data_IF_881583117752
#
_entry.id   IF_881583117752
#
_cell.length_a   1.000
_cell.length_b   1.000
_cell.length_c   1.000
_cell.angle_alpha   90.00
_cell.angle_beta   90.00
_cell.angle_gamma   90.00
#
_symmetry.space_group_name_H-M   'P 1'
#
loop_
_entity.id
_entity.type
_entity.pdbx_description
1 polymer ?
#
# COMPACT_ATOMS: atom_id res chain seq x y z
N UNK A 1 19.62 -1.69 -6.24
CA UNK A 1 19.32 -2.64 -5.18
C UNK A 1 17.71 -3.31 -6.13
N UNK A 2 17.65 -2.93 -6.95
CA UNK A 2 16.29 -3.18 -7.59
C UNK A 2 15.18 -3.01 -7.03
N UNK A 3 13.78 -3.44 -6.83
CA UNK A 3 12.60 -3.04 -6.36
C UNK A 3 12.56 -3.37 -4.97
N UNK A 4 11.76 -2.87 -4.46
CA UNK A 4 10.91 -2.87 -2.61
C UNK A 4 10.92 -4.12 -2.47
N UNK A 5 9.92 -4.64 -3.54
CA UNK A 5 9.89 -5.96 -3.21
C UNK A 5 10.58 -6.67 -3.24
N UNK A 6 11.77 -7.34 -3.92
CA UNK A 6 12.71 -8.11 -3.64
C UNK A 6 13.32 -8.10 -2.72
N UNK A 7 13.22 -6.69 -2.08
CA UNK A 7 14.33 -6.25 -0.92
C UNK A 7 13.26 -6.64 1.08
N UNK A 8 11.57 -6.66 0.07
CA UNK A 8 11.31 -6.74 1.93
C UNK A 8 11.60 -7.57 2.98
N UNK A 9 12.18 -8.53 2.47
CA UNK A 9 12.90 -9.22 3.97
C UNK A 9 14.01 -9.03 4.76
N UNK A 10 14.83 -7.81 3.77
CA UNK A 10 15.97 -6.99 4.17
C UNK A 10 15.42 -5.72 4.99
N UNK A 11 14.15 -4.96 4.66
CA UNK A 11 13.80 -3.71 4.92
C UNK A 11 12.98 -4.28 6.21
N UNK A 12 12.43 -5.62 6.33
CA UNK A 12 11.74 -5.63 7.79
C UNK A 12 12.70 -5.76 8.68
N UNK A 13 14.18 -6.04 8.64
CA UNK A 13 15.40 -5.92 9.58
C UNK A 13 16.01 -4.27 9.94
N UNK A 14 15.51 -3.90 9.06
CA UNK A 14 16.25 -2.47 9.33
C UNK A 14 16.17 -2.15 10.76
N UNK A 15 16.65 -0.79 11.25
CA UNK A 15 16.14 0.11 12.80
C UNK A 15 15.40 0.92 12.26
N UNK A 16 14.09 1.61 12.94
CA UNK A 16 13.05 1.92 12.35
C UNK A 16 13.38 3.46 11.99
N UNK A 17 14.47 3.79 11.86
CA UNK A 17 14.31 5.49 11.56
C UNK A 17 15.06 5.20 9.87
N UNK A 18 15.21 4.08 9.68
CA UNK A 18 15.60 3.69 8.10
C UNK A 18 14.52 3.25 7.85
N UNK A 19 13.59 2.60 8.46
CA UNK A 19 12.07 2.33 7.62
C UNK A 19 11.59 3.78 7.53
N UNK A 20 11.51 4.43 8.72
CA UNK A 20 10.20 5.70 8.36
C UNK A 20 11.34 6.56 7.58
N UNK A 21 12.65 6.74 7.19
CA UNK A 21 13.27 7.56 6.07
C UNK A 21 12.51 6.97 4.78
N UNK A 22 13.12 5.31 4.28
CA UNK A 22 12.36 4.77 3.01
C UNK A 22 10.67 5.28 3.15
N UNK A 23 10.09 4.94 4.15
CA UNK A 23 8.24 5.79 4.17
C UNK A 23 8.25 6.97 3.69
N UNK A 24 9.31 8.01 4.46
CA UNK A 24 9.57 9.17 4.11
C UNK A 24 9.73 9.19 2.35
N UNK A 25 10.79 8.65 1.78
CA UNK A 25 11.44 8.84 0.45
C UNK A 25 9.48 8.51 -0.37
N UNK A 26 9.50 7.62 -0.25
CA UNK A 26 7.84 7.10 -0.80
C UNK A 26 6.90 8.07 -0.92
N UNK A 27 6.76 8.53 0.19
CA UNK A 27 5.57 9.99 0.52
C UNK A 27 5.91 11.05 0.04
N UNK A 28 7.19 11.41 -0.02
CA UNK A 28 7.66 12.56 -0.39
C UNK A 28 7.66 12.36 -2.22
N UNK A 29 7.85 11.21 -2.56
CA UNK A 29 7.65 11.51 -4.34
C UNK A 29 5.74 11.48 -4.63
N UNK A 30 5.07 10.46 -3.89
CA UNK A 30 3.85 10.54 -4.34
C UNK A 30 3.14 11.93 -3.71
N UNK A 31 3.83 13.17 -3.05
CA UNK A 31 3.17 14.01 -3.05
C UNK A 31 3.39 15.23 -4.21
N UNK A 32 4.60 14.87 -4.33
CA UNK A 32 5.31 15.57 -5.71
C UNK A 32 4.57 14.95 -7.04
N UNK A 33 4.19 14.38 -7.17
CA UNK A 33 3.14 13.57 -8.24
C UNK A 33 1.74 14.07 -7.85
N UNK A 34 1.02 13.93 -6.67
CA UNK A 34 0.20 14.76 -5.99
C UNK A 34 0.09 16.37 -6.13
N UNK A 35 1.12 17.21 -6.23
CA UNK A 35 1.02 18.48 -6.04
C UNK A 35 1.01 18.73 -7.51
N UNK A 36 1.41 17.95 -8.69
CA UNK A 36 1.18 18.49 -10.02
C UNK A 36 -0.43 17.90 -10.75
N UNK A 37 -1.35 17.23 -9.89
CA UNK A 37 -2.34 17.06 -10.46
C UNK A 37 -2.29 15.69 -11.11
N UNK A 38 -1.23 15.24 -10.81
CA UNK A 38 -1.11 13.24 -11.51
C UNK A 38 -1.20 12.38 -10.44
N UNK A 39 -2.21 11.24 -10.79
CA UNK A 39 -2.33 10.31 -9.67
C UNK A 39 -1.47 8.84 -10.30
N UNK A 40 -0.80 8.26 -9.74
CA UNK A 40 0.16 6.88 -9.97
C UNK A 40 -0.72 5.73 -10.72
N UNK A 41 -1.76 5.48 -9.82
CA UNK A 41 -2.75 4.46 -10.19
C UNK A 41 -2.25 2.96 -10.08
N UNK A 42 -0.98 2.34 -10.39
CA UNK A 42 -0.26 1.56 -9.78
C UNK A 42 1.07 1.45 -8.92
N UNK A 43 0.46 1.87 -7.63
CA UNK A 43 1.30 2.69 -6.68
C UNK A 43 1.78 0.79 -6.39
N UNK A 44 2.75 0.27 -5.94
CA UNK A 44 2.77 -1.27 -5.14
C UNK A 44 4.22 -1.36 -5.28
N UNK A 45 4.70 -2.09 -4.32
CA UNK A 45 6.54 -2.35 -3.46
C UNK A 45 7.34 -2.80 -4.88
N UNK A 46 6.48 -3.34 -6.21
CA UNK A 46 7.86 -3.60 -7.42
C UNK A 46 7.45 -2.52 -8.24
N UNK A 47 6.88 -1.42 -8.07
CA UNK A 47 7.33 0.03 -8.42
C UNK A 47 7.74 1.17 -7.98
N UNK A 48 8.71 0.26 -6.73
CA UNK A 48 9.64 1.39 -6.01
C UNK A 48 10.79 0.84 -5.86
N UNK A 49 11.74 1.31 -6.60
CA UNK A 49 12.95 1.64 -6.78
C UNK A 49 14.08 1.64 -6.04
N UNK A 50 14.71 1.10 -5.79
CA UNK A 50 15.54 0.88 -4.50
C UNK A 50 16.87 1.32 -4.98
N UNK A 51 17.53 2.74 -4.87
CA UNK A 51 18.72 3.05 -5.23
C UNK A 51 19.97 2.03 -3.91
N UNK A 52 19.57 2.51 -2.73
CA UNK A 52 20.09 1.82 -1.93
C UNK A 52 19.32 1.12 -0.83
N UNK A 53 19.19 0.68 0.48
CA UNK A 53 18.28 0.21 1.33
C UNK A 53 17.83 1.20 2.22
N UNK A 54 17.93 2.46 2.12
CA UNK A 54 17.74 3.62 3.15
C UNK A 54 17.08 4.75 1.86
N UNK A 55 17.35 4.46 0.70
CA UNK A 55 16.86 5.28 -0.16
C UNK A 55 15.88 4.38 -1.29
N UNK A 56 14.64 5.10 -1.79
CA UNK A 56 13.68 4.72 -2.96
C UNK A 56 13.00 5.99 -3.41
N UNK A 57 13.01 5.05 -4.55
CA UNK A 57 11.97 6.34 -5.37
C UNK A 57 10.63 5.48 -6.26
N UNK A 58 9.58 6.42 -6.43
CA UNK A 58 8.50 5.68 -7.10
C UNK A 58 8.69 5.85 -8.63
N UNK A 59 8.54 4.46 -9.32
CA UNK A 59 8.94 4.20 -10.73
C UNK A 59 7.45 3.91 -11.67
N UNK A 60 7.27 3.68 -12.69
CA UNK A 60 6.78 3.26 -13.69
C UNK A 60 5.47 4.60 -13.48
N UNK A 61 5.81 5.76 -13.83
CA UNK A 61 4.80 7.05 -14.13
C UNK A 61 3.85 6.53 -15.49
N UNK A 62 3.86 4.79 -16.43
CA UNK A 62 3.36 4.76 -17.62
C UNK A 62 1.48 4.58 -17.77
N UNK A 63 0.83 4.97 -16.31
CA UNK A 63 -0.55 5.32 -15.88
C UNK A 63 -0.97 6.00 -15.69
N UNK A 64 0.14 7.39 -15.50
CA UNK A 64 -0.26 8.70 -14.90
C UNK A 64 -1.72 9.10 -15.47
N UNK A 65 -2.22 9.60 -14.95
CA UNK A 65 -3.55 10.40 -15.31
C UNK A 65 -3.38 11.86 -14.70
N UNK A 66 -3.91 12.79 -15.46
CA UNK A 66 -4.56 14.30 -14.74
C UNK A 66 -6.13 13.86 -13.95
N UNK A 67 -5.91 14.60 -12.43
CA UNK A 67 -7.03 14.73 -11.95
C UNK A 67 -7.76 15.50 -13.08
N UNK A 68 -7.88 16.15 -13.88
CA UNK A 68 -8.77 16.89 -14.45
C UNK A 68 -8.96 16.29 -15.59
N UNK A 69 -8.43 15.00 -16.25
CA UNK A 69 -9.02 14.00 -17.08
C UNK A 69 -9.79 12.73 -16.62
N UNK A 70 -11.16 12.42 -17.04
CA UNK A 70 -11.52 11.63 -16.42
C UNK A 70 -11.33 10.64 -17.41
N UNK A 71 -10.95 9.42 -16.98
CA UNK A 71 -10.84 8.36 -17.70
C UNK A 71 -12.29 7.79 -18.68
N UNK A 72 -12.06 7.62 -20.07
CA UNK A 72 -13.45 7.03 -20.98
C UNK A 72 -14.44 6.39 -19.97
N UNK A 73 -15.73 6.86 -19.69
CA UNK A 73 -16.23 5.67 -18.65
C UNK A 73 -16.58 4.37 -19.34
N UNK A 74 -15.90 3.94 -20.34
CA UNK A 74 -15.93 2.81 -21.31
C UNK A 74 -15.32 2.02 -21.60
N UNK A 75 -14.37 1.62 -19.96
CA UNK A 75 -13.54 0.70 -19.49
C UNK A 75 -14.69 -0.28 -18.44
N UNK A 76 -14.46 -1.51 -19.13
CA UNK A 76 -14.94 -2.53 -17.67
C UNK A 76 -14.16 -3.04 -16.62
N UNK A 77 -12.97 -2.35 -16.29
CA UNK A 77 -12.23 -2.93 -15.22
C UNK A 77 -10.94 -1.73 -14.93
N UNK A 78 -10.01 -1.98 -14.63
CA UNK A 78 -8.61 -1.60 -14.15
C UNK A 78 -7.50 -2.39 -14.08
N UNK A 79 -6.48 -1.41 -14.04
CA UNK A 79 -5.01 -2.40 -14.25
C UNK A 79 -4.46 -2.56 -12.88
N UNK A 80 -4.06 -3.07 -12.22
CA UNK A 80 -2.90 -3.08 -11.22
C UNK A 80 -3.06 -4.59 -10.28
N UNK A 81 -2.40 -4.37 -9.18
CA UNK A 81 -2.22 -5.77 -8.49
C UNK A 81 -3.46 -5.94 -7.46
N UNK A 82 -4.37 -6.59 -6.81
CA UNK A 82 -5.48 -6.11 -6.30
C UNK A 82 -5.74 -6.11 -5.27
N UNK A 83 -4.64 -6.53 -4.08
CA UNK A 83 -4.04 -5.48 -2.91
C UNK A 83 -4.03 -4.35 -2.65
N UNK A 84 -3.53 -4.00 -4.28
CA UNK A 84 -2.82 -2.63 -3.78
C UNK A 84 -4.08 -1.06 -4.57
N UNK A 85 -5.29 -2.22 -5.09
CA UNK A 85 -6.13 -0.94 -5.70
C UNK A 85 -7.71 -0.78 -4.41
N UNK A 86 -7.68 0.34 -4.49
CA UNK A 86 -8.62 0.46 -3.56
C UNK A 86 -10.13 0.13 -3.98
N UNK A 87 -10.76 -0.10 -2.88
CA UNK A 87 -12.34 -0.94 -2.42
C UNK A 87 -12.81 0.24 -3.89
N UNK A 88 -13.14 1.71 -3.66
CA UNK A 88 -13.63 2.82 -4.80
C UNK A 88 -13.72 2.25 -5.92
N UNK A 89 -12.07 2.08 -6.48
CA UNK A 89 -11.93 1.91 -7.94
C UNK A 89 -12.30 0.27 -8.24
N UNK A 90 -12.13 -0.59 -7.32
CA UNK A 90 -12.54 -2.01 -8.05
C UNK A 90 -13.94 -1.93 -7.75
N UNK A 91 -14.61 -1.23 -7.07
CA UNK A 91 -16.64 -0.75 -7.41
C UNK A 91 -16.51 -0.29 -9.01
N UNK A 92 -15.64 0.54 -9.52
CA UNK A 92 -15.65 1.37 -10.90
C UNK A 92 -15.73 2.58 -10.88
N UNK A 93 -15.81 3.51 -9.39
CA UNK A 93 -15.04 4.93 -9.46
C UNK A 93 -14.09 5.00 -10.13
N UNK A 94 -13.55 6.66 -10.39
CA UNK A 94 -12.55 7.31 -11.05
C UNK A 94 -11.36 7.10 -9.39
N UNK A 95 -10.03 6.59 -9.85
CA UNK A 95 -8.98 7.19 -9.41
C UNK A 95 -8.80 8.28 -8.62
N UNK A 96 -8.28 8.61 -7.46
CA UNK A 96 -7.75 9.86 -6.75
C UNK A 96 -6.54 9.81 -6.30
N UNK A 97 -6.07 10.38 -5.52
CA UNK A 97 -4.83 11.43 -5.06
C UNK A 97 -5.25 9.84 -3.70
N UNK A 98 -5.92 9.86 -3.44
CA UNK A 98 -6.44 9.07 -2.01
C UNK A 98 -6.51 7.41 -2.38
N UNK A 99 -6.38 6.95 -3.38
CA UNK A 99 -6.50 5.66 -4.28
C UNK A 99 -4.82 5.23 -4.25
N UNK A 100 -4.22 6.07 -4.59
CA UNK A 100 -2.51 6.24 -4.32
C UNK A 100 -2.26 5.92 -2.90
N UNK A 101 -2.89 6.85 -1.86
CA UNK A 101 -2.73 6.44 -0.72
C UNK A 101 -3.14 5.05 0.39
N UNK A 102 -4.31 4.40 -0.57
CA UNK A 102 -4.78 3.46 -0.03
C UNK A 102 -3.76 2.43 -0.64
N UNK A 103 -2.85 2.13 -1.71
CA UNK A 103 -2.01 1.31 -1.98
C UNK A 103 -0.16 1.68 -0.87
N UNK A 104 -0.41 2.76 -0.93
CA UNK A 104 0.88 3.40 0.44
C UNK A 104 0.19 2.37 1.57
N UNK A 105 -0.89 2.57 2.01
CA UNK A 105 -1.26 1.83 3.53
C UNK A 105 -1.05 0.27 3.26
N UNK A 106 -1.25 -0.24 1.88
CA UNK A 106 -0.38 -1.69 1.95
C UNK A 106 1.08 -1.57 1.82
N UNK A 107 1.38 -0.98 1.13
CA UNK A 107 3.36 -0.62 1.46
C UNK A 107 3.79 -0.79 2.66
N UNK A 108 3.04 0.56 3.61
CA UNK A 108 3.12 0.16 4.68
C UNK A 108 3.47 -1.52 5.50
N UNK A 109 2.19 -2.09 5.27
CA UNK A 109 2.16 -3.19 5.91
C UNK A 109 3.23 -4.33 5.64
N UNK A 110 3.64 -4.20 3.82
CA UNK A 110 5.01 -5.04 3.23
C UNK A 110 6.29 -4.55 4.16
N UNK A 111 6.54 -3.31 4.59
CA UNK A 111 7.53 -3.23 4.85
C UNK A 111 7.75 -3.49 6.86
N UNK A 112 6.30 -3.66 7.33
CA UNK A 112 6.25 -4.14 8.74
C UNK A 112 6.68 -5.40 8.81
N UNK A 113 5.86 -6.18 7.71
CA UNK A 113 6.23 -7.75 8.15
C UNK A 113 6.85 -8.43 7.13
N UNK A 114 8.04 -7.74 6.22
CA UNK A 114 8.75 -8.09 5.45
C UNK A 114 8.71 -9.11 4.38
N UNK A 115 7.28 -8.95 3.95
CA UNK A 115 6.85 -10.15 2.84
C UNK A 115 5.64 -9.21 1.80
N UNK A 116 5.50 -10.02 0.77
CA UNK A 116 4.62 -9.47 -0.02
C UNK A 116 2.89 -9.68 0.85
N UNK A 117 1.21 -9.22 0.42
CA UNK A 117 0.29 -8.92 0.57
C UNK A 117 -0.50 -10.43 0.07
N UNK A 118 -0.16 -11.35 0.61
CA UNK A 118 -1.17 -12.62 0.09
C UNK A 118 -2.42 -12.97 0.45
N UNK A 119 -3.79 -13.17 -0.20
CA UNK A 119 -4.99 -13.33 0.67
C UNK A 119 -5.01 -15.16 0.28
N UNK A 120 -4.32 -16.21 1.33
CA UNK A 120 -4.83 -17.12 1.12
C UNK A 120 -5.88 -17.80 0.24
N UNK A 121 -6.07 -18.84 -0.48
CA UNK A 121 -7.19 -19.44 -1.08
C UNK A 121 -8.54 -18.49 -1.41
N UNK A 122 -7.85 -17.05 -2.05
CA UNK A 122 -9.28 -16.20 -2.40
C UNK A 122 -8.34 -15.72 -4.22
N UNK A 123 -9.72 -16.32 -5.63
CA UNK A 123 -9.07 -15.91 -6.85
C UNK A 123 -10.15 -15.20 -7.51
N UNK A 124 -9.34 -14.25 -7.75
CA UNK A 124 -10.39 -12.92 -8.42
C UNK A 124 -10.94 -12.54 -8.10
N UNK A 125 -12.29 -12.40 -8.32
CA UNK A 125 -13.64 -11.39 -7.83
C UNK A 125 -13.98 -11.81 -6.53
N UNK A 126 -14.08 -13.37 -5.87
CA UNK A 126 -14.17 -13.48 -4.52
C UNK A 126 -13.38 -12.39 -3.28
N UNK A 127 -12.11 -12.26 -4.03
CA UNK A 127 -11.54 -11.27 -3.39
C UNK A 127 -11.40 -10.31 -3.24
N UNK A 128 -11.93 -9.70 -4.77
CA UNK A 128 -12.74 -8.22 -4.91
C UNK A 128 -13.63 -8.12 -4.10
N UNK A 129 -15.15 -8.85 -3.80
CA UNK A 129 -16.05 -8.92 -3.26
C UNK A 129 -15.54 -8.61 -1.52
N UNK A 130 -14.73 -9.28 -1.28
CA UNK A 130 -14.27 -9.15 0.00
C UNK A 130 -13.71 -7.98 0.47
N UNK A 131 -12.53 -7.48 -0.43
CA UNK A 131 -11.95 -6.13 -0.10
C UNK A 131 -13.20 -5.13 -0.38
N UNK A 132 -14.01 -5.19 -1.43
CA UNK A 132 -15.03 -3.93 -1.71
C UNK A 132 -16.42 -3.85 -0.53
N UNK A 133 -16.72 -5.19 0.14
CA UNK A 133 -18.04 -5.26 0.39
C UNK A 133 -17.62 -5.79 1.99
N UNK A 134 -17.10 -6.95 2.19
CA UNK A 134 -16.30 -7.29 3.41
C UNK A 134 -15.32 -6.43 4.33
N UNK A 135 -14.49 -4.96 3.39
CA UNK A 135 -13.85 -4.18 3.99
C UNK A 135 -12.55 -5.39 4.54
N UNK A 136 -12.20 -6.15 3.91
CA UNK A 136 -11.32 -7.44 3.77
C UNK A 136 -9.73 -6.49 3.89
N UNK A 137 -8.95 -6.92 4.90
CA UNK A 137 -7.25 -6.19 5.07
C UNK A 137 -6.49 -6.97 5.05
N UNK A 138 -4.92 -6.50 5.33
CA UNK A 138 -4.09 -8.07 5.17
C UNK A 138 -3.98 -7.79 6.93
N UNK A 139 -3.90 -9.13 7.62
CA UNK A 139 -4.12 -9.40 8.49
C UNK A 139 -2.76 -8.95 9.59
N UNK A 140 -2.83 -7.71 10.88
CA UNK A 140 -2.04 -7.32 11.67
C UNK A 140 -1.99 -8.36 13.28
N UNK A 141 -0.73 -8.55 12.81
CA UNK A 141 0.13 -9.51 14.18
C UNK A 141 -0.17 -8.70 15.10
N UNK A 142 -0.41 -9.45 16.62
CA UNK A 142 -0.51 -9.03 17.86
C UNK A 142 0.87 -8.23 18.47
N UNK A 143 1.07 -6.90 19.01
CA UNK A 143 2.31 -6.72 19.39
C UNK A 143 2.69 -5.61 18.69
N UNK A 144 2.33 -5.70 17.46
CA UNK A 144 2.54 -4.04 16.50
C UNK A 144 2.46 -3.27 16.86
N UNK A 145 3.40 -1.99 16.96
CA UNK A 145 3.41 -0.94 17.18
C UNK A 145 1.55 0.23 17.45
N UNK A 146 0.89 0.80 17.94
CA UNK A 146 -0.29 0.93 17.65
C UNK A 146 -0.72 2.52 16.69
N UNK A 147 0.65 3.63 16.98
CA UNK A 147 1.03 4.11 16.49
C UNK A 147 1.09 4.02 14.48
N UNK A 148 1.76 2.75 14.34
CA UNK A 148 1.83 2.72 12.79
C UNK A 148 0.62 1.50 12.53
N UNK A 149 0.16 0.85 13.23
CA UNK A 149 -1.60 0.63 13.04
C UNK A 149 -2.17 1.60 12.71
N UNK A 150 -2.00 2.69 13.16
CA UNK A 150 -3.30 3.58 12.99
C UNK A 150 -3.07 4.45 11.97
N UNK A 151 -1.95 4.50 11.58
CA UNK A 151 -1.50 5.81 10.10
C UNK A 151 -2.10 4.25 9.12
N UNK A 152 -1.07 3.22 9.14
CA UNK A 152 -1.60 2.47 7.99
C UNK A 152 -3.02 1.96 7.99
N UNK A 153 -4.02 2.10 9.07
CA UNK A 153 -5.45 1.58 8.88
C UNK A 153 -5.65 3.04 7.98
N UNK A 154 -5.49 4.33 8.29
CA UNK A 154 -5.81 5.31 8.12
C UNK A 154 -6.02 5.44 6.30
N UNK A 155 -4.60 4.90 6.04
CA UNK A 155 -4.27 4.99 4.29
C UNK A 155 -5.14 4.02 4.20
N UNK A 156 -5.47 2.92 4.43
CA UNK A 156 -6.44 1.90 3.66
C UNK A 156 -7.91 1.79 4.19
N UNK A 157 -8.31 3.42 4.53
CA UNK A 157 -9.81 3.57 4.83
C UNK A 157 -11.04 2.70 3.85
N UNK A 158 -11.97 2.52 4.01
CA UNK A 158 -12.84 2.15 2.62
C UNK A 158 -13.17 3.44 2.18
N UNK A 159 -13.51 4.75 3.13
CA UNK A 159 -14.02 5.81 2.64
C UNK A 159 -12.61 6.82 2.33
N UNK A 160 -12.53 7.16 0.79
CA UNK A 160 -11.18 7.47 0.27
C UNK A 160 -11.02 8.97 1.05
N UNK A 161 -12.24 9.61 1.54
CA UNK A 161 -12.20 10.97 2.65
C UNK A 161 -11.97 10.90 3.62
N UNK A 162 -11.53 9.82 4.10
CA UNK A 162 -11.02 9.65 5.58
C UNK A 162 -9.25 9.40 5.43
N UNK A 163 -8.98 8.97 4.47
CA UNK A 163 -7.75 8.83 3.97
C UNK A 163 -6.67 10.10 4.19
N UNK A 164 -5.31 10.35 4.94
CA UNK A 164 -4.50 11.55 5.09
C UNK A 164 -3.98 11.70 3.43
N UNK A 165 -3.55 12.53 3.46
CA UNK A 165 -2.99 12.83 2.17
C UNK A 165 -1.64 12.64 2.25
N UNK A 166 -0.36 12.56 1.15
CA UNK A 166 0.87 12.75 1.18
C UNK A 166 1.35 13.45 2.41
N UNK A 167 1.01 15.06 1.83
CA UNK A 167 1.99 15.67 2.58
C UNK A 167 1.27 15.67 3.82
N UNK A 168 0.11 15.10 4.82
CA UNK A 168 -0.32 14.97 6.21
C UNK A 168 0.39 13.41 6.89
N UNK A 169 0.75 12.71 6.10
CA UNK A 169 1.72 11.29 5.74
C UNK A 169 3.16 11.84 6.43
N UNK A 170 3.94 12.90 5.65
CA UNK A 170 5.16 13.46 5.80
C UNK A 170 4.79 13.78 7.34
N UNK A 171 4.13 14.60 7.51
CA UNK A 171 4.17 15.44 9.18
C UNK A 171 4.07 14.50 9.99
N UNK A 172 3.65 13.48 9.93
CA UNK A 172 3.45 12.37 10.61
C UNK A 172 4.80 11.35 11.05
N UNK A 173 5.60 11.51 9.60
CA UNK A 173 6.22 10.67 9.49
C UNK A 173 7.85 11.42 10.13
N UNK A 174 7.89 12.53 9.88
CA UNK A 174 8.42 13.90 10.34
C UNK A 174 8.71 13.92 12.43
N UNK A 175 7.37 13.95 12.75
CA UNK A 175 6.79 13.72 13.98
C UNK A 175 7.86 12.44 14.60
N UNK A 176 7.23 11.28 13.94
CA UNK A 176 7.54 9.68 14.40
C UNK A 176 9.89 10.09 14.47
N UNK A 177 10.02 10.64 13.50
CA UNK A 177 11.67 10.17 13.82
C UNK A 177 12.19 11.46 14.77
N UNK A 178 11.40 12.38 15.24
CA UNK A 178 12.47 13.37 16.11
C UNK A 178 11.49 12.38 17.65
N UNK A 179 10.80 12.07 17.77
CA UNK A 179 10.42 11.51 18.79
C UNK A 179 10.57 10.09 19.64
N UNK A 180 11.83 10.26 20.12
CA UNK A 180 12.58 9.00 21.33
C UNK A 180 11.54 8.29 21.70
N UNK A 181 10.27 8.76 21.97
CA UNK A 181 9.86 7.71 22.45
C UNK A 181 8.99 7.06 21.65
N UNK A 182 8.59 6.92 20.59
CA UNK A 182 7.74 6.89 19.22
C UNK A 182 8.76 5.44 18.86
N UNK A 183 9.52 5.99 18.36
CA UNK A 183 11.05 5.50 18.38
C UNK A 183 12.01 4.07 19.37
N UNK A 184 11.60 4.10 20.24
CA UNK A 184 11.71 2.87 21.41
C UNK A 184 10.36 2.39 21.45
N UNK A 185 8.96 2.58 21.10
CA UNK A 185 7.93 1.57 21.12
C UNK A 185 8.25 0.82 19.80
N UNK A 186 7.90 1.74 18.78
CA UNK A 186 8.97 0.86 17.15
C UNK A 186 9.66 0.10 17.09
N UNK A 187 11.08 0.42 18.07
CA UNK A 187 11.99 -0.55 18.48
C UNK A 187 11.88 -1.70 19.07
N UNK A 188 10.94 -1.58 20.30
CA UNK A 188 10.95 -2.85 21.12
C UNK A 188 10.02 -3.59 20.45
N UNK A 189 8.66 -3.37 19.61
CA UNK A 189 7.77 -4.02 18.78
C UNK A 189 8.32 -5.07 17.57
N UNK A 190 9.47 -4.49 17.03
CA UNK A 190 10.22 -5.04 16.05
C UNK A 190 11.00 -6.93 16.73
N UNK A 191 11.67 -6.37 18.03
CA UNK A 191 12.11 -7.38 18.93
C UNK A 191 11.07 -8.88 19.28
N UNK A 192 9.77 -8.07 19.38
CA UNK A 192 8.76 -9.36 20.14
C UNK A 192 7.97 -9.90 18.54
N UNK A 193 8.47 -8.96 17.45
CA UNK A 193 7.79 -9.58 15.95
C UNK A 193 8.79 -10.19 15.46
N UNK A 194 9.71 -10.27 15.46
CA UNK A 194 11.15 -11.46 15.51
C UNK A 194 11.02 -12.60 16.31
N UNK A 195 10.56 -12.64 17.34
CA UNK A 195 10.10 -13.86 18.04
C UNK A 195 8.95 -14.93 17.68
N UNK A 196 7.87 -13.78 17.14
CA UNK A 196 6.20 -14.26 16.93
C UNK A 196 6.72 -15.09 15.05
N UNK A 197 7.30 -14.13 14.18
CA UNK A 197 7.72 -14.48 12.51
C UNK A 197 8.14 -15.54 12.02
N UNK A 198 8.09 -16.84 13.32
CA UNK A 198 8.58 -18.39 12.59
C UNK A 198 7.37 -18.76 12.00
N UNK A 199 6.75 -18.71 11.81
CA UNK A 199 5.14 -19.26 11.61
C UNK A 199 5.32 -18.63 10.69
N UNK A 200 5.58 -17.73 9.26
CA UNK A 200 4.99 -17.14 8.15
C UNK A 200 5.50 -17.64 7.10
N UNK A 201 5.67 -18.47 6.51
CA UNK A 201 5.81 -19.19 4.91
C UNK A 201 5.62 -18.14 4.15
N UNK A 202 6.98 -17.96 2.91
CA UNK A 202 6.73 -17.26 1.94
C UNK A 202 6.21 -18.16 0.93
N UNK A 203 5.37 -17.29 0.39
CA UNK A 203 4.28 -17.75 -0.62
C UNK A 203 4.87 -17.11 -2.03
N UNK A 204 4.75 -17.82 -3.26
CA UNK A 204 5.74 -17.96 -4.56
C UNK A 204 5.26 -16.16 -5.09
N UNK A 205 6.57 -15.92 -6.11
CA UNK A 205 6.50 -14.57 -6.83
C UNK A 205 5.67 -14.58 -7.90
N UNK A 206 4.73 -15.71 -8.55
CA UNK A 206 4.17 -15.57 -9.44
C UNK A 206 2.29 -15.11 -9.56
N UNK A 207 2.06 -14.34 -8.71
CA UNK A 207 1.02 -13.38 -8.52
C UNK A 207 1.21 -11.99 -8.81
N UNK A 208 2.59 -11.35 -8.77
CA UNK A 208 2.72 -10.04 -8.04
C UNK A 208 3.16 -9.31 -10.09
N UNK A 209 2.28 -9.10 -10.75
CA UNK A 209 2.44 -8.32 -11.87
C UNK A 209 0.74 -7.97 -12.05
N UNK A 210 0.84 -6.53 -12.44
CA UNK A 210 -0.37 -5.88 -12.92
C UNK A 210 -0.97 -6.72 -13.73
N UNK A 211 -2.27 -6.54 -13.79
CA UNK A 211 -2.64 -7.41 -15.24
C UNK A 211 -4.51 -6.48 -15.08
N UNK A 212 -4.94 -6.56 -16.38
CA UNK A 212 -6.44 -6.21 -16.12
C UNK A 212 -7.50 -7.22 -15.16
N UNK A 213 -8.31 -5.98 -14.65
CA UNK A 213 -9.33 -6.90 -13.21
C UNK A 213 -10.94 -6.02 -14.09
N UNK A 214 -11.64 -6.67 -13.86
CA UNK A 214 -12.81 -6.44 -14.20
C UNK A 214 -13.99 -5.81 -13.25
N UNK A 215 -13.94 -4.38 -13.24
CA UNK A 215 -14.92 -4.39 -12.11
C UNK A 215 -16.25 -5.14 -11.27
N UNK A 216 -15.99 -4.84 -10.06
CA UNK A 216 -17.08 -5.62 -9.52
C UNK A 216 -18.25 -5.16 -9.64
N UNK A 217 -18.92 -4.22 -9.87
CA UNK A 217 -20.22 -3.58 -10.24
C UNK A 217 -20.84 -4.50 -11.28
N UNK A 218 -20.17 -5.15 -12.44
CA UNK A 218 -20.50 -5.89 -13.52
C UNK A 218 -21.33 -7.10 -13.28
N UNK A 219 -20.64 -7.45 -11.81
CA UNK A 219 -21.28 -9.31 -11.56
C UNK A 219 -22.49 -8.83 -10.64
N UNK A 220 -22.97 -7.55 -10.00
CA UNK A 220 -23.79 -7.49 -9.28
C UNK A 220 -25.26 -7.12 -10.34
N UNK A 221 -25.29 -7.11 -11.81
CA UNK A 221 -26.11 -7.24 -12.88
C UNK A 221 -26.87 -8.97 -12.98
N UNK A 222 -25.95 -9.90 -12.84
CA UNK A 222 -26.17 -11.08 -12.75
C UNK A 222 -27.24 -11.77 -11.48
N UNK A 223 -26.92 -11.23 -10.43
CA UNK A 223 -28.09 -11.69 -9.32
C UNK A 223 -28.79 -10.98 -8.56
N UNK A 224 -29.55 -10.81 -9.27
CA UNK A 224 -31.14 -9.74 -8.99
C UNK A 224 -32.04 -10.38 -10.19
#
# INVERSE_FOLDING_TARGET
MGSLRKNLCSVSKMNWMDKLTLLHCITSDLQMIHSQGLIHRDLHSGNILQDNLHSAYVADLGLLITTTKPLNAERCGVYGILPYIAPEVLDGEQYTTASDIYSFGIIMWEILYGKSVSYNQEIGIQLQIKICRENLRPKIIENTPQCYINLMKKCWERDPINRPSAQKIIEILTEWQNDKNILFELTKSDEILKNESIHIQSYSDGSYKSKFIEFTKYFYKIVI
#
